data_IF_508944583668
#
_entry.id   IF_508944583668
#
_cell.length_a   1.000
_cell.length_b   1.000
_cell.length_c   1.000
_cell.angle_alpha   90.00
_cell.angle_beta   90.00
_cell.angle_gamma   90.00
#
_symmetry.space_group_name_H-M   'P 1'
#
loop_
_entity.id
_entity.type
_entity.pdbx_description
1 polymer ?
#
# COMPACT_ATOMS: atom_id res chain seq x y z
N UNK A 1 11.75 21.36 2.57
CA UNK A 1 11.21 19.79 3.72
C UNK A 1 10.98 18.64 2.28
N UNK A 2 11.14 17.76 3.13
CA UNK A 2 11.20 15.96 2.31
C UNK A 2 9.71 15.86 1.99
N UNK A 3 9.34 15.75 0.68
CA UNK A 3 8.17 14.83 0.55
C UNK A 3 7.93 13.65 1.42
N UNK A 4 7.07 13.23 1.74
CA UNK A 4 6.49 11.83 2.69
C UNK A 4 6.71 10.90 1.60
N UNK A 5 7.07 9.81 1.51
CA UNK A 5 7.14 8.73 0.61
C UNK A 5 6.00 8.00 0.89
N UNK A 6 5.41 7.24 -0.42
CA UNK A 6 4.72 6.70 -0.09
C UNK A 6 5.20 5.33 -1.17
N UNK A 7 4.87 4.02 -1.25
CA UNK A 7 5.03 3.35 -1.73
C UNK A 7 4.30 2.12 -2.06
N UNK A 8 4.21 2.14 -3.56
CA UNK A 8 2.78 1.82 -4.32
C UNK A 8 3.36 0.04 -4.99
N UNK A 9 2.56 -0.60 -3.99
CA UNK A 9 3.16 -2.08 -4.57
C UNK A 9 1.51 -2.58 -5.61
N UNK A 10 1.61 -2.76 -6.58
CA UNK A 10 0.84 -3.56 -7.49
C UNK A 10 1.76 -3.84 -8.98
N UNK A 11 0.92 -5.01 -9.46
CA UNK A 11 1.36 -6.06 -10.61
C UNK A 11 0.91 -5.01 -11.70
N UNK A 12 -0.08 -4.46 -12.08
CA UNK A 12 -0.73 -3.55 -12.74
C UNK A 12 0.39 -2.08 -13.28
N UNK A 13 0.95 -2.01 -14.14
CA UNK A 13 1.33 -0.91 -14.63
C UNK A 13 0.83 0.30 -14.23
N UNK A 14 -0.57 0.23 -14.98
CA UNK A 14 -1.46 1.40 -15.10
C UNK A 14 -2.70 1.63 -14.20
N UNK A 15 -2.41 0.63 -12.89
CA UNK A 15 -2.69 1.02 -11.86
C UNK A 15 -1.93 1.94 -10.79
N UNK A 16 -0.78 1.42 -10.95
CA UNK A 16 0.44 2.31 -10.21
C UNK A 16 0.14 3.59 -10.94
N UNK A 17 0.59 3.85 -12.64
CA UNK A 17 0.37 5.28 -12.82
C UNK A 17 -0.69 5.92 -12.34
N UNK A 18 -2.05 5.25 -12.23
CA UNK A 18 -3.08 6.02 -11.75
C UNK A 18 -2.62 6.44 -10.35
N UNK A 19 -2.54 5.54 -9.74
CA UNK A 19 -2.16 6.34 -8.07
C UNK A 19 -0.76 7.16 -8.04
N UNK A 20 0.11 7.16 -9.06
CA UNK A 20 0.98 8.16 -9.05
C UNK A 20 0.62 9.38 -9.38
N UNK A 21 -0.25 9.37 -10.43
CA UNK A 21 -1.12 10.43 -11.11
C UNK A 21 -2.20 10.90 -9.98
N UNK A 22 -2.75 10.79 -8.88
CA UNK A 22 -4.04 11.10 -8.48
C UNK A 22 -2.86 11.46 -7.18
N UNK A 23 -1.62 11.05 -6.47
CA UNK A 23 -0.75 12.07 -5.34
C UNK A 23 -0.27 12.94 -6.11
N UNK A 24 -0.03 13.27 -7.41
CA UNK A 24 0.36 14.30 -7.68
C UNK A 24 1.95 14.75 -7.75
N UNK A 25 2.53 16.04 -7.32
CA UNK A 25 3.50 16.61 -6.84
C UNK A 25 3.93 16.41 -5.30
N UNK A 26 2.27 15.95 -4.19
CA UNK A 26 2.89 16.18 -2.62
C UNK A 26 3.43 15.32 -2.45
N UNK A 27 3.40 13.79 -3.02
CA UNK A 27 4.54 12.76 -2.20
C UNK A 27 5.43 12.32 -3.33
N UNK A 28 6.40 11.88 -2.79
CA UNK A 28 7.62 11.02 -3.48
C UNK A 28 6.91 9.69 -3.20
N UNK A 29 7.09 9.23 -4.52
CA UNK A 29 5.66 7.81 -5.19
C UNK A 29 7.32 7.08 -5.18
N UNK A 30 7.35 5.46 -4.61
CA UNK A 30 7.99 4.63 -5.10
C UNK A 30 7.28 3.40 -5.55
N UNK A 31 7.49 2.70 -6.19
CA UNK A 31 7.02 1.63 -7.00
C UNK A 31 7.50 -0.08 -6.90
N UNK A 32 7.22 -0.72 -6.58
CA UNK A 32 6.98 -2.21 -6.81
C UNK A 32 5.84 -2.93 -7.65
N UNK A 33 6.44 -3.59 -8.38
CA UNK A 33 5.57 -4.94 -9.16
C UNK A 33 5.14 -5.83 -8.63
N UNK A 34 5.61 -6.47 -7.51
CA UNK A 34 4.68 -7.45 -6.73
C UNK A 34 5.65 -7.32 -5.56
N UNK A 35 4.83 -8.45 -4.43
CA UNK A 35 5.18 -8.33 -2.70
C UNK A 35 6.33 -8.36 -2.27
N UNK A 36 7.19 -9.39 -3.40
CA UNK A 36 8.56 -9.66 -2.97
C UNK A 36 9.62 -8.04 -3.29
N UNK A 37 9.34 -7.28 -4.47
CA UNK A 37 10.08 -6.45 -4.56
C UNK A 37 9.29 -5.34 -3.10
N UNK A 38 7.86 -5.27 -2.74
CA UNK A 38 7.25 -4.25 -2.06
C UNK A 38 7.93 -4.44 -0.93
N UNK A 39 8.10 -5.85 -0.26
CA UNK A 39 9.14 -6.08 0.70
C UNK A 39 10.68 -5.13 1.13
N UNK A 40 11.11 -5.55 0.01
CA UNK A 40 12.81 -5.03 -0.42
C UNK A 40 12.82 -3.65 -0.23
N UNK A 41 11.76 -3.09 -0.92
CA UNK A 41 11.65 -1.69 -1.15
C UNK A 41 11.32 -0.87 0.41
N UNK A 42 10.03 -1.66 0.88
CA UNK A 42 10.65 -1.11 2.08
C UNK A 42 11.62 -1.59 2.99
N UNK A 43 11.80 -2.23 3.24
CA UNK A 43 13.82 -2.15 3.38
C UNK A 43 14.57 -1.35 3.09
N UNK A 44 14.22 -1.43 2.54
CA UNK A 44 15.95 0.11 1.94
C UNK A 44 15.13 1.32 1.90
N UNK A 45 13.56 1.86 1.92
CA UNK A 45 13.50 3.00 1.63
C UNK A 45 12.72 3.59 2.91
N UNK A 46 12.27 2.77 3.30
CA UNK A 46 11.60 2.66 4.98
C UNK A 46 10.32 3.50 4.20
N UNK A 47 9.59 3.57 3.62
CA UNK A 47 8.06 4.73 2.88
C UNK A 47 7.45 5.19 4.18
N UNK A 48 6.71 6.43 4.86
CA UNK A 48 5.97 6.91 5.31
C UNK A 48 4.52 6.03 5.32
N UNK A 49 4.23 5.61 4.15
CA UNK A 49 2.97 4.90 3.87
C UNK A 49 3.30 3.52 3.05
N UNK A 50 2.49 2.46 2.85
CA UNK A 50 2.37 1.53 2.34
C UNK A 50 0.88 1.48 1.40
N UNK A 51 1.04 1.10 -0.28
CA UNK A 51 -0.85 0.86 -0.55
C UNK A 51 -0.34 -0.05 -1.32
N UNK A 52 -1.03 -1.20 -1.09
CA UNK A 52 -0.63 -2.70 -1.17
C UNK A 52 -1.64 -3.34 -1.87
N UNK A 53 -1.02 -3.87 -2.80
CA UNK A 53 -2.93 -4.63 -3.80
C UNK A 53 -2.60 -5.92 -3.29
N UNK A 54 -3.37 -7.24 -2.98
CA UNK A 54 -3.47 -8.13 -2.41
C UNK A 54 -3.94 -8.83 -3.31
N UNK A 55 -3.99 -8.61 -4.57
CA UNK A 55 -4.25 -9.47 -5.60
C UNK A 55 -3.08 -10.28 -6.98
N UNK A 56 -1.27 -9.77 -6.21
CA UNK A 56 -0.59 -10.26 -6.72
C UNK A 56 -0.35 -11.86 -6.83
N UNK A 57 0.50 -12.43 -7.93
CA UNK A 57 0.33 -13.51 -8.29
C UNK A 57 1.61 -14.18 -7.77
N UNK A 58 2.29 -13.30 -7.57
CA UNK A 58 4.48 -14.12 -6.86
C UNK A 58 4.00 -14.18 -5.33
N UNK A 59 4.14 -12.83 -4.91
CA UNK A 59 4.16 -13.06 -3.35
C UNK A 59 2.71 -11.74 -3.31
N UNK A 60 1.68 -12.52 -2.67
CA UNK A 60 0.52 -11.85 -2.55
C UNK A 60 0.84 -10.56 -1.44
N UNK A 61 0.01 -9.84 -1.67
CA UNK A 61 -0.48 -8.34 -0.87
C UNK A 61 -0.51 -8.80 0.88
N UNK A 62 -1.09 -10.32 0.74
CA UNK A 62 -1.16 -10.50 2.02
C UNK A 62 0.39 -11.11 2.92
N UNK A 63 0.80 -12.14 2.39
CA UNK A 63 2.16 -12.50 2.29
C UNK A 63 2.89 -11.43 3.26
N UNK A 64 2.71 -10.23 1.69
CA UNK A 64 4.18 -9.14 2.42
C UNK A 64 3.47 -8.03 3.26
N UNK A 65 2.54 -7.84 3.49
CA UNK A 65 2.21 -7.12 4.63
C UNK A 65 2.58 -8.24 6.11
N UNK A 66 2.35 -9.49 6.13
CA UNK A 66 2.35 -9.93 7.37
C UNK A 66 4.30 -9.76 7.01
N UNK A 67 4.90 -10.14 6.20
CA UNK A 67 6.32 -9.75 6.60
C UNK A 67 7.11 -8.58 7.10
N UNK A 68 5.91 -7.46 6.38
CA UNK A 68 6.39 -5.88 6.83
C UNK A 68 6.23 -5.64 7.79
N UNK A 69 5.15 -6.03 8.95
CA UNK A 69 4.35 -6.08 9.68
C UNK A 69 5.61 -7.04 10.94
N UNK A 70 5.56 -7.89 10.38
CA UNK A 70 6.76 -8.81 11.01
C UNK A 70 7.63 -8.28 11.71
N UNK A 71 8.46 -7.14 10.70
CA UNK A 71 9.68 -6.52 11.03
C UNK A 71 9.34 -5.64 12.00
N UNK A 72 10.65 -5.60 13.20
CA UNK A 72 10.18 -4.58 14.15
C UNK A 72 10.38 -3.26 13.62
N UNK A 73 11.56 -2.98 12.49
CA UNK A 73 11.95 -1.64 11.83
C UNK A 73 10.64 -1.42 10.66
N UNK A 74 9.80 -1.74 10.54
CA UNK A 74 8.74 -1.57 9.53
C UNK A 74 7.31 -1.71 9.86
N UNK A 75 7.38 -2.20 11.20
CA UNK A 75 5.51 -2.49 11.60
C UNK A 75 5.09 -1.35 11.85
N UNK A 76 5.81 -0.67 12.23
CA UNK A 76 5.08 1.03 12.12
C UNK A 76 4.45 1.73 11.23
N UNK A 77 5.07 1.35 10.13
CA UNK A 77 4.44 1.80 8.69
C UNK A 77 3.15 1.33 8.38
N UNK A 78 2.18 2.50 8.36
CA UNK A 78 0.69 2.27 8.01
C UNK A 78 0.46 1.65 6.64
N UNK A 79 -0.02 0.62 6.53
CA UNK A 79 -0.31 -0.55 5.41
C UNK A 79 -1.83 0.02 4.53
N UNK A 80 -2.23 0.37 3.55
CA UNK A 80 -3.88 0.33 3.21
C UNK A 80 -3.76 -0.77 2.54
N UNK A 81 -4.45 -2.02 2.69
CA UNK A 81 -4.64 -2.81 1.66
C UNK A 81 -5.58 -2.26 0.39
N UNK A 82 -5.31 -2.52 -0.73
CA UNK A 82 -6.02 -2.39 -1.78
C UNK A 82 -6.78 -3.50 -2.52
N UNK A 83 -7.78 -3.92 -2.86
CA UNK A 83 -8.35 -4.96 -3.36
C UNK A 83 -9.64 -4.56 -4.65
N UNK A 84 -9.93 -5.54 -5.27
CA UNK A 84 -10.92 -5.24 -5.85
C UNK A 84 -12.14 -6.48 -5.65
N UNK A 85 -12.04 -7.02 -4.46
CA UNK A 85 -13.21 -8.17 -3.90
C UNK A 85 -13.32 -7.07 -2.65
N UNK A 86 -14.31 -6.13 -2.57
CA UNK A 86 -14.82 -5.14 -1.14
C UNK A 86 -16.04 -6.40 -0.81
N UNK A 87 -15.22 -7.65 -0.37
CA UNK A 87 -16.73 -8.10 0.80
C UNK A 87 -16.06 -8.22 1.77
N UNK A 88 -17.13 -8.27 2.88
CA UNK A 88 -16.66 -7.87 4.20
C UNK A 88 -15.65 -9.13 4.48
N UNK A 89 -15.56 -10.43 3.83
CA UNK A 89 -14.46 -11.33 4.45
C UNK A 89 -12.91 -10.91 3.93
N UNK A 90 -12.85 -9.98 2.91
CA UNK A 90 -11.73 -9.71 2.42
C UNK A 90 -11.03 -8.71 3.19
N UNK A 91 -12.14 -7.91 3.81
CA UNK A 91 -11.71 -6.70 5.04
C UNK A 91 -11.26 -7.19 5.82
N UNK A 92 -11.66 -8.24 6.71
CA UNK A 92 -11.70 -9.34 8.19
C UNK A 92 -10.00 -9.72 7.62
N UNK A 93 -9.51 -10.68 6.68
CA UNK A 93 -8.49 -11.51 6.38
C UNK A 93 -7.37 -9.61 5.83
N UNK A 94 -7.33 -8.59 5.59
CA UNK A 94 -6.60 -7.52 5.79
C UNK A 94 -6.80 -6.77 6.86
N UNK A 95 -7.08 -7.00 7.77
CA UNK A 95 -6.93 -6.52 9.23
C UNK A 95 -6.12 -7.92 10.07
N UNK A 96 -5.98 -9.17 9.75
CA UNK A 96 -5.66 -9.77 10.23
C UNK A 96 -4.19 -10.29 10.15
N UNK A 97 -3.99 -9.87 8.64
CA UNK A 97 -2.83 -9.75 7.74
C UNK A 97 -1.84 -8.88 8.32
N UNK A 98 -2.71 -7.48 8.88
CA UNK A 98 -1.90 -6.30 9.93
C UNK A 98 -1.92 -5.45 9.14
N UNK A 99 -2.97 -4.87 7.91
CA UNK A 99 -3.33 -3.87 6.89
C UNK A 99 -3.74 -2.98 7.92
N UNK A 100 -3.30 -1.42 8.05
CA UNK A 100 -4.18 -0.40 9.02
C UNK A 100 -5.29 0.16 8.27
N UNK A 101 -5.60 -0.24 7.38
CA UNK A 101 -6.81 0.16 6.43
C UNK A 101 -7.24 -0.03 5.56
N UNK A 102 -7.95 0.27 4.30
CA UNK A 102 -8.57 -0.43 3.09
C UNK A 102 -9.36 0.14 2.02
N UNK A 103 -9.01 -0.20 1.13
CA UNK A 103 -9.28 0.63 0.00
C UNK A 103 -9.78 -0.26 -1.20
N UNK A 104 -11.17 -0.13 -1.51
CA UNK A 104 -11.83 -0.98 -2.73
C UNK A 104 -11.03 -0.55 -4.01
N UNK A 105 -11.03 -1.09 -4.95
CA UNK A 105 -11.15 -0.93 -6.42
C UNK A 105 -12.39 -0.85 -7.38
N UNK A 106 -12.83 0.31 -7.77
CA UNK A 106 -11.91 1.10 -8.39
C UNK A 106 -11.70 2.50 -7.11
N UNK A 107 -10.44 2.82 -7.79
CA UNK A 107 -9.83 4.01 -6.31
C UNK A 107 -10.38 5.22 -6.46
N UNK A 108 -11.27 5.68 -5.69
CA UNK A 108 -11.94 7.11 -5.70
C UNK A 108 -10.96 7.90 -5.26
N UNK A 109 -10.52 8.79 -5.77
CA UNK A 109 -9.63 9.77 -5.50
C UNK A 109 -9.62 10.74 -4.19
N UNK A 110 -10.93 10.76 -3.69
CA UNK A 110 -11.37 11.56 -2.41
C UNK A 110 -10.97 11.11 -1.17
N UNK A 111 -11.40 9.18 -1.11
CA UNK A 111 -10.95 8.58 -0.30
C UNK A 111 -9.88 8.15 -0.32
N UNK A 112 -8.85 7.78 -1.30
CA UNK A 112 -7.80 7.26 -0.95
C UNK A 112 -6.97 9.12 -0.53
N UNK A 113 -6.95 9.81 -0.72
CA UNK A 113 -6.58 11.07 -0.33
C UNK A 113 -6.54 11.35 0.90
N UNK A 114 -7.72 10.97 1.37
CA UNK A 114 -8.51 11.52 2.60
C UNK A 114 -7.56 10.60 3.55
N UNK A 115 -7.71 8.84 3.04
CA UNK A 115 -6.95 7.70 4.36
C UNK A 115 -5.66 8.24 4.66
N UNK A 116 -4.96 8.63 3.17
CA UNK A 116 -3.67 8.85 3.08
C UNK A 116 -3.32 9.98 4.12
N UNK A 117 -4.24 10.92 4.45
CA UNK A 117 -3.75 11.81 4.80
C UNK A 117 -4.33 11.76 6.72
N UNK A 118 -4.98 11.34 7.07
CA UNK A 118 -5.49 10.01 8.20
C UNK A 118 -3.89 9.70 8.98
N UNK A 119 -3.07 9.21 7.98
CA UNK A 119 -1.85 8.79 8.18
C UNK A 119 -0.54 8.90 8.64
N UNK A 120 -0.98 10.13 7.40
CA UNK A 120 0.08 10.95 7.26
C UNK A 120 0.35 11.97 8.06
N UNK A 121 -0.41 12.82 8.66
CA UNK A 121 -0.23 14.13 9.59
C UNK A 121 0.96 15.29 10.07
#
# INVERSE_FOLDING_TARGET
MAKKKILVVDDAEFNRDLIVQLLGDEYEVLEAVDGGEGVRRAEQEKPDLILMDLGMPVMDGWEATRKIKANSELRHIPIIAVTSHAMVGDEIQACEAGCDDYLPKPIDENELLRKIKKFLK
#
